data_IF_175386450037
#
_entry.id   IF_175386450037
#
_cell.length_a   1.000
_cell.length_b   1.000
_cell.length_c   1.000
_cell.angle_alpha   90.00
_cell.angle_beta   90.00
_cell.angle_gamma   90.00
#
_symmetry.space_group_name_H-M   'P 1'
#
loop_
_entity.id
_entity.type
_entity.pdbx_description
1 polymer ?
#
# COMPACT_ATOMS: atom_id res chain seq x y z
N UNK A 1 -8.63 25.05 22.40
CA UNK A 1 -6.68 24.95 22.41
C UNK A 1 -6.57 23.84 22.22
N UNK A 2 -6.26 23.23 20.67
CA UNK A 2 -5.68 22.11 20.66
C UNK A 2 -4.25 21.79 20.43
N UNK A 3 -4.08 20.58 20.86
CA UNK A 3 -2.64 19.72 21.12
C UNK A 3 -2.19 20.21 19.99
N UNK A 4 -0.73 20.21 20.02
CA UNK A 4 0.12 20.24 18.77
C UNK A 4 0.59 19.36 18.19
N UNK A 5 0.24 17.93 18.83
CA UNK A 5 1.15 16.95 18.37
C UNK A 5 0.12 15.97 17.89
N UNK A 6 -0.49 16.15 17.31
CA UNK A 6 -1.69 15.40 16.90
C UNK A 6 -2.71 15.61 15.57
N UNK A 7 -2.09 15.34 14.61
CA UNK A 7 -3.20 15.19 13.14
C UNK A 7 -4.77 14.72 13.32
N UNK A 8 -6.07 15.32 12.74
CA UNK A 8 -7.36 14.95 13.03
C UNK A 8 -7.02 13.26 13.04
N UNK A 9 -6.38 12.34 12.17
CA UNK A 9 -6.87 10.96 11.62
C UNK A 9 -6.38 9.66 12.15
N UNK A 10 -5.26 10.33 14.08
CA UNK A 10 -4.54 9.97 14.91
C UNK A 10 -3.15 9.39 14.56
N UNK A 11 -2.65 9.26 13.31
CA UNK A 11 -1.29 9.09 12.61
C UNK A 11 -0.47 10.37 13.57
N UNK A 12 0.32 9.95 14.39
CA UNK A 12 1.46 10.59 15.52
C UNK A 12 2.63 11.14 14.23
N UNK A 13 2.94 12.25 14.66
CA UNK A 13 4.08 13.19 13.80
C UNK A 13 5.48 12.26 14.34
N UNK A 14 5.37 11.10 15.43
CA UNK A 14 7.07 10.28 15.56
C UNK A 14 7.24 9.80 14.16
N UNK A 15 6.08 9.52 12.73
CA UNK A 15 6.82 9.28 11.84
C UNK A 15 7.68 9.26 10.89
N UNK A 16 8.10 10.51 11.56
CA UNK A 16 9.56 11.36 10.52
C UNK A 16 10.26 11.04 11.11
N UNK A 17 10.68 10.15 12.14
CA UNK A 17 11.92 10.36 12.49
C UNK A 17 12.31 8.57 11.94
N UNK A 18 13.46 8.52 11.22
CA UNK A 18 13.80 6.82 11.10
C UNK A 18 14.38 5.78 12.20
N UNK A 19 13.53 5.22 12.25
CA UNK A 19 14.15 4.02 13.19
C UNK A 19 15.50 3.80 13.51
N UNK A 20 16.06 3.94 14.74
CA UNK A 20 17.68 2.86 14.48
C UNK A 20 17.62 1.78 13.52
N UNK A 21 18.85 1.27 12.87
CA UNK A 21 18.55 0.01 12.28
C UNK A 21 18.28 -0.83 13.21
N UNK A 22 17.40 -1.88 12.88
CA UNK A 22 16.76 -3.05 13.89
C UNK A 22 17.83 -4.14 13.99
N UNK A 23 18.35 -4.02 15.44
CA UNK A 23 18.86 -5.52 15.46
C UNK A 23 18.41 -6.72 15.91
N UNK A 24 18.28 -7.60 14.64
CA UNK A 24 18.17 -8.74 14.03
C UNK A 24 18.14 -9.96 15.58
N UNK A 25 16.77 -10.10 15.21
CA UNK A 25 16.80 -11.45 16.87
C UNK A 25 17.76 -12.34 16.68
N UNK A 26 19.02 -12.62 17.42
CA UNK A 26 19.46 -14.06 17.60
C UNK A 26 19.13 -14.95 17.61
N UNK A 27 17.89 -15.00 17.89
CA UNK A 27 16.75 -16.14 17.58
C UNK A 27 16.79 -17.02 15.89
N UNK A 28 16.98 -15.63 15.06
CA UNK A 28 16.83 -15.88 13.35
C UNK A 28 18.11 -17.02 12.92
N UNK A 29 19.09 -16.50 13.67
CA UNK A 29 20.23 -16.81 13.24
C UNK A 29 20.57 -18.38 12.80
N UNK A 30 19.44 -19.03 13.78
CA UNK A 30 19.66 -20.70 14.16
C UNK A 30 19.60 -21.15 12.79
N UNK A 31 20.30 -21.91 11.94
CA UNK A 31 20.15 -22.25 10.99
C UNK A 31 18.51 -23.22 10.70
N UNK A 32 18.25 -24.00 11.88
CA UNK A 32 16.98 -24.85 12.18
C UNK A 32 16.12 -23.76 11.72
N UNK A 33 15.51 -22.58 12.57
CA UNK A 33 14.83 -21.38 12.33
C UNK A 33 14.85 -21.03 11.32
N UNK A 34 15.95 -20.44 10.82
CA UNK A 34 15.73 -19.83 9.29
C UNK A 34 15.30 -20.45 8.08
N UNK A 35 15.28 -21.63 8.37
CA UNK A 35 15.09 -23.07 7.33
C UNK A 35 14.00 -23.30 7.63
N UNK A 36 13.89 -23.60 8.26
CA UNK A 36 12.02 -23.71 8.78
C UNK A 36 11.44 -22.48 8.22
N UNK A 37 11.54 -21.56 8.60
CA UNK A 37 10.83 -19.91 8.31
C UNK A 37 10.47 -20.19 6.87
N UNK A 38 11.84 -20.32 6.18
CA UNK A 38 12.10 -20.21 4.44
C UNK A 38 11.54 -20.87 3.88
N UNK A 39 11.30 -22.20 4.46
CA UNK A 39 10.57 -23.72 3.65
C UNK A 39 8.86 -23.64 3.80
N UNK A 40 8.35 -22.69 4.94
CA UNK A 40 7.43 -22.94 5.33
C UNK A 40 6.49 -24.02 6.04
N UNK A 41 7.96 -24.70 6.56
CA UNK A 41 8.20 -25.91 6.91
C UNK A 41 7.98 -25.98 8.36
N UNK A 42 7.37 -24.98 8.93
CA UNK A 42 7.30 -25.32 10.61
C UNK A 42 6.10 -26.24 11.08
N UNK A 43 6.52 -27.67 11.22
CA UNK A 43 5.33 -28.50 11.52
C UNK A 43 5.10 -28.90 12.74
N UNK A 44 4.14 -29.12 13.00
CA UNK A 44 3.81 -29.23 14.48
C UNK A 44 3.62 -28.44 15.68
N UNK A 45 4.35 -27.15 15.63
CA UNK A 45 4.30 -25.45 16.47
C UNK A 45 4.44 -24.65 15.44
N UNK A 46 3.56 -24.25 14.92
CA UNK A 46 4.12 -23.04 13.70
C UNK A 46 3.64 -21.57 15.16
N UNK A 47 4.85 -21.25 15.68
CA UNK A 47 4.80 -19.59 15.71
C UNK A 47 4.70 -18.62 14.79
N UNK A 48 3.43 -18.37 14.36
CA UNK A 48 3.01 -17.00 13.72
C UNK A 48 3.77 -15.83 14.34
N UNK A 49 3.82 -15.57 15.65
CA UNK A 49 4.53 -14.63 15.96
C UNK A 49 5.68 -14.36 15.68
N UNK A 50 6.62 -15.03 15.56
CA UNK A 50 8.35 -15.30 15.66
C UNK A 50 8.18 -15.25 13.82
N UNK A 51 7.37 -15.77 12.82
CA UNK A 51 7.13 -15.58 11.54
C UNK A 51 6.78 -14.18 11.21
N UNK A 52 5.89 -13.71 11.47
CA UNK A 52 5.70 -12.31 11.80
C UNK A 52 6.88 -11.20 11.91
N UNK A 53 7.16 -11.26 12.66
CA UNK A 53 8.09 -10.22 13.46
C UNK A 53 9.60 -10.84 12.15
N UNK A 54 10.22 -11.35 11.82
CA UNK A 54 11.16 -11.95 10.87
C UNK A 54 10.69 -11.87 9.91
N UNK A 55 9.65 -11.42 9.18
CA UNK A 55 9.59 -10.87 8.06
C UNK A 55 9.03 -9.24 8.07
N UNK A 56 8.83 -8.93 8.96
CA UNK A 56 8.59 -6.97 9.64
C UNK A 56 10.04 -6.60 9.90
N UNK A 57 10.95 -7.34 10.22
CA UNK A 57 12.46 -6.51 10.05
C UNK A 57 13.16 -7.10 9.00
N UNK A 58 12.61 -8.17 8.04
CA UNK A 58 12.98 -7.96 6.85
C UNK A 58 12.66 -6.90 5.97
N UNK A 59 11.72 -6.61 5.87
CA UNK A 59 10.71 -5.41 5.64
C UNK A 59 11.65 -3.80 5.95
N UNK A 60 11.82 -3.69 7.01
CA UNK A 60 12.32 -2.90 7.95
C UNK A 60 13.56 -2.93 7.39
N UNK A 61 14.51 -3.73 6.99
CA UNK A 61 15.94 -3.69 6.55
C UNK A 61 15.83 -3.20 4.97
N UNK A 62 15.34 -3.72 4.14
CA UNK A 62 15.00 -3.57 2.74
C UNK A 62 14.20 -2.71 2.51
N UNK A 63 13.52 -1.87 3.52
CA UNK A 63 12.62 -1.16 3.17
C UNK A 63 13.23 0.52 1.56
N UNK A 64 14.37 0.42 1.47
CA UNK A 64 14.07 1.58 0.35
C UNK A 64 14.31 0.50 -0.57
N UNK A 65 14.53 -0.58 -0.30
CA UNK A 65 14.80 -1.20 -2.03
C UNK A 65 13.67 -1.50 -2.46
N UNK A 66 12.70 -1.61 -1.28
CA UNK A 66 11.18 -2.15 -1.58
C UNK A 66 10.34 -1.09 -2.53
N UNK A 67 10.52 0.07 -1.61
CA UNK A 67 10.13 1.17 -2.21
C UNK A 67 10.76 1.64 -3.18
N UNK A 68 12.24 1.84 -3.27
CA UNK A 68 12.77 1.79 -5.11
C UNK A 68 11.82 1.15 -6.18
N UNK A 69 11.89 -0.33 -5.61
CA UNK A 69 11.13 -0.65 -6.84
C UNK A 69 9.70 -0.49 -6.62
N UNK A 70 8.96 -0.27 -5.94
CA UNK A 70 7.19 0.39 -6.23
C UNK A 70 7.42 1.44 -6.98
N UNK A 71 8.24 2.14 -6.89
CA UNK A 71 8.35 3.60 -7.40
C UNK A 71 8.70 3.59 -8.63
N UNK A 72 10.13 2.81 -9.16
CA UNK A 72 10.13 2.45 -10.45
C UNK A 72 9.05 1.89 -11.50
N UNK A 73 7.85 0.57 -10.64
CA UNK A 73 6.83 0.09 -10.86
C UNK A 73 5.83 1.22 -11.35
N UNK A 74 5.70 2.39 -10.87
CA UNK A 74 4.70 3.18 -10.85
C UNK A 74 5.11 4.24 -11.81
N UNK A 75 6.36 4.17 -11.98
CA UNK A 75 6.56 5.36 -12.78
C UNK A 75 6.29 4.74 -14.47
N UNK A 76 6.82 3.58 -14.41
CA UNK A 76 6.39 2.12 -15.62
C UNK A 76 5.03 2.46 -15.81
N UNK A 77 4.16 2.18 -15.06
CA UNK A 77 2.72 1.72 -15.37
C UNK A 77 2.03 3.83 -15.97
N UNK A 78 2.34 4.57 -15.01
CA UNK A 78 2.08 5.62 -15.58
C UNK A 78 2.39 5.90 -17.15
N UNK A 79 3.46 5.42 -17.33
CA UNK A 79 4.41 5.92 -18.48
C UNK A 79 3.47 4.78 -19.62
N UNK A 80 3.53 4.09 -19.28
CA UNK A 80 3.01 2.37 -20.44
C UNK A 80 2.02 1.60 -20.10
N UNK A 81 1.46 1.41 -18.99
CA UNK A 81 -0.09 0.45 -18.29
C UNK A 81 -1.19 0.95 -19.42
N UNK A 82 -1.79 0.47 -20.03
CA UNK A 82 -2.95 1.00 -20.92
C UNK A 82 -4.30 1.49 -19.77
N UNK A 83 -4.05 0.71 -19.06
CA UNK A 83 -5.51 1.08 -18.14
C UNK A 83 -5.24 2.05 -16.95
N UNK A 84 -3.66 2.41 -16.42
CA UNK A 84 -3.65 3.87 -16.09
C UNK A 84 -3.46 4.88 -16.78
N UNK A 85 -3.05 4.91 -17.62
CA UNK A 85 -3.00 6.01 -18.50
C UNK A 85 -4.79 6.37 -19.16
N UNK A 86 -5.24 5.45 -19.17
CA UNK A 86 -6.79 5.36 -19.66
C UNK A 86 -7.28 6.24 -18.18
N UNK A 87 -7.15 5.77 -17.11
CA UNK A 87 -7.65 6.73 -15.45
C UNK A 87 -7.05 7.52 -15.23
N UNK A 88 -5.87 8.13 -15.44
CA UNK A 88 -4.99 9.12 -15.47
C UNK A 88 -6.28 10.45 -16.05
N UNK A 89 -6.29 9.73 -17.91
CA UNK A 89 -6.88 10.97 -18.46
C UNK A 89 -8.35 10.78 -18.25
N UNK A 90 -8.78 10.12 -17.72
CA UNK A 90 -10.68 10.47 -17.39
C UNK A 90 -10.48 11.02 -16.21
N UNK A 91 -9.80 10.69 -15.13
CA UNK A 91 -9.57 11.99 -13.78
C UNK A 91 -9.06 13.21 -14.50
N UNK A 92 -8.39 13.34 -15.31
CA UNK A 92 -8.16 14.30 -16.12
C UNK A 92 -9.19 15.40 -16.85
N UNK A 93 -10.65 14.70 -17.08
CA UNK A 93 -11.72 15.44 -17.61
C UNK A 93 -12.41 15.69 -16.98
N UNK A 94 -12.28 15.05 -15.67
CA UNK A 94 -13.06 15.64 -14.44
C UNK A 94 -12.98 16.83 -13.57
N UNK A 95 -11.29 17.34 -13.68
CA UNK A 95 -10.39 18.42 -13.61
C UNK A 95 -9.93 17.92 -11.95
N UNK A 96 -9.87 16.60 -11.63
CA UNK A 96 -8.83 15.54 -10.84
C UNK A 96 -7.27 15.75 -11.84
N UNK A 97 -6.46 15.59 -10.69
CA UNK A 97 -5.16 15.21 -11.53
C UNK A 97 -4.42 13.79 -10.38
N UNK A 98 -4.24 13.10 -11.81
CA UNK A 98 -2.85 11.86 -11.05
C UNK A 98 -1.95 11.69 -11.81
N UNK A 99 -0.50 11.60 -11.01
CA UNK A 99 0.39 12.34 -11.21
C UNK A 99 1.91 11.25 -9.98
N UNK A 100 2.79 11.29 -10.68
CA UNK A 100 4.01 10.53 -9.82
C UNK A 100 4.16 11.44 -8.23
N UNK A 101 3.29 12.49 -8.22
CA UNK A 101 3.36 13.73 -7.00
C UNK A 101 2.24 13.13 -6.13
N UNK A 102 1.31 12.61 -6.44
CA UNK A 102 0.23 12.69 -5.42
C UNK A 102 -0.10 10.84 -5.87
N UNK A 103 0.82 9.83 -6.12
CA UNK A 103 0.81 8.71 -5.92
C UNK A 103 2.31 8.04 -5.24
N UNK A 104 2.02 7.65 -3.63
CA UNK A 104 3.29 7.03 -3.46
C UNK A 104 3.27 6.28 -2.70
N UNK A 105 4.25 5.57 -3.12
CA UNK A 105 5.10 4.35 -2.14
C UNK A 105 5.39 4.19 -1.09
N UNK A 106 5.10 3.79 0.22
CA UNK A 106 5.18 3.96 1.49
C UNK A 106 5.79 2.40 1.87
N UNK A 107 6.07 1.74 2.95
CA UNK A 107 6.16 0.80 3.92
C UNK A 107 4.75 1.16 4.53
N UNK A 108 4.17 -0.15 4.74
CA UNK A 108 2.70 -0.45 5.12
C UNK A 108 3.11 -1.61 6.53
N UNK A 109 2.20 -1.22 7.72
CA UNK A 109 2.13 -2.09 9.08
C UNK A 109 0.44 -2.83 8.66
N UNK A 110 -0.45 -2.08 8.37
CA UNK A 110 -1.60 -2.58 7.47
C UNK A 110 -1.44 -3.89 7.00
N UNK A 111 -2.22 -4.76 6.66
CA UNK A 111 -2.46 -5.77 5.60
C UNK A 111 -3.44 -5.35 4.46
N UNK A 112 -3.08 -4.20 3.91
CA UNK A 112 -3.50 -3.33 2.60
C UNK A 112 -2.35 -3.28 1.54
N UNK A 113 -2.54 -3.44 0.56
CA UNK A 113 -2.08 -2.84 -1.02
C UNK A 113 -2.09 -1.95 -1.21
N UNK A 114 -2.59 -0.90 -1.15
CA UNK A 114 -3.21 0.71 -0.95
C UNK A 114 -4.48 1.26 -0.33
N UNK A 115 -4.19 2.27 -0.65
CA UNK A 115 -5.53 2.96 -0.25
C UNK A 115 -5.56 4.54 -1.15
N UNK A 116 -6.95 5.47 -1.24
CA UNK A 116 -7.25 5.98 -1.83
C UNK A 116 -7.79 7.37 -0.66
N UNK A 117 -6.89 8.75 -0.68
CA UNK A 117 -7.58 9.98 -0.12
C UNK A 117 -7.81 11.35 -0.55
N UNK A 118 -8.94 11.68 -0.63
CA UNK A 118 -9.29 13.33 -1.03
C UNK A 118 -7.86 14.38 -0.68
N UNK A 119 -7.15 13.70 0.54
CA UNK A 119 -6.81 15.06 0.88
C UNK A 119 -4.99 14.56 0.79
N UNK A 120 -5.02 13.39 0.48
CA UNK A 120 -3.58 12.40 0.55
C UNK A 120 -3.04 11.96 -0.97
N UNK A 121 -3.97 11.61 -1.66
CA UNK A 121 -4.07 10.93 -3.09
C UNK A 121 -3.94 9.53 -2.45
N UNK A 122 -3.39 8.84 -3.66
CA UNK A 122 -2.56 7.26 -3.79
C UNK A 122 -1.54 6.62 -2.75
N UNK A 123 -2.14 5.96 -1.93
CA UNK A 123 -1.18 5.21 -1.35
C UNK A 123 -0.80 3.87 -2.00
N UNK A 124 0.37 3.39 -1.98
CA UNK A 124 0.93 1.93 -2.64
C UNK A 124 2.04 1.72 -1.39
N UNK A 125 1.12 0.61 -0.58
CA UNK A 125 1.97 -0.50 0.01
C UNK A 125 3.06 -1.45 -0.39
N UNK A 126 4.12 -0.81 -0.68
CA UNK A 126 5.88 -1.55 -1.49
C UNK A 126 5.43 -2.85 -1.26
N UNK A 127 5.43 -2.86 0.42
CA UNK A 127 5.80 -4.72 1.14
C UNK A 127 4.82 -5.75 0.60
N UNK A 128 3.71 -5.03 0.19
CA UNK A 128 2.37 -5.90 -0.44
C UNK A 128 2.58 -6.52 -1.61
N UNK A 129 3.55 -6.01 -2.65
CA UNK A 129 3.04 -6.41 -4.06
C UNK A 129 3.79 -7.64 -4.08
N UNK A 130 3.86 -8.61 -4.94
CA UNK A 130 4.12 -9.40 -5.60
C UNK A 130 4.98 -9.62 -6.79
N UNK A 131 4.32 -8.58 -7.56
CA UNK A 131 4.72 -8.54 -8.77
C UNK A 131 4.08 -6.95 -9.43
N UNK A 132 4.70 -6.42 -10.64
CA UNK A 132 4.36 -5.20 -11.50
C UNK A 132 2.47 -5.25 -11.66
N UNK A 133 1.80 -6.45 -11.77
CA UNK A 133 0.41 -6.72 -12.06
C UNK A 133 -0.27 -6.57 -10.93
N UNK A 134 -0.15 -7.14 -9.98
CA UNK A 134 -0.20 -6.65 -8.91
C UNK A 134 -0.52 -5.36 -8.39
N UNK A 135 0.57 -4.76 -8.33
CA UNK A 135 1.30 -3.29 -8.56
C UNK A 135 0.37 -2.43 -9.38
N UNK A 136 -0.21 -2.66 -10.34
CA UNK A 136 -1.15 -2.15 -11.78
C UNK A 136 -2.60 -2.12 -11.32
N UNK A 137 -2.92 -3.23 -11.22
CA UNK A 137 -4.33 -3.83 -10.27
C UNK A 137 -4.87 -2.80 -9.26
N UNK A 138 -3.82 -2.92 -8.50
CA UNK A 138 -4.09 -2.19 -6.94
C UNK A 138 -3.89 -0.67 -7.10
N UNK A 139 -3.27 0.49 -8.27
CA UNK A 139 -3.27 1.28 -8.87
C UNK A 139 -4.76 1.82 -9.40
N UNK A 140 -5.03 0.93 -10.28
CA UNK A 140 -6.02 1.05 -10.96
C UNK A 140 -7.22 0.82 -10.08
N UNK A 141 -7.49 -0.05 -9.03
CA UNK A 141 -8.29 0.19 -8.09
C UNK A 141 -8.50 1.48 -7.38
N UNK A 142 -7.59 2.06 -6.99
CA UNK A 142 -7.06 3.40 -5.58
C UNK A 142 -8.13 4.20 -7.16
N UNK A 143 -7.47 4.37 -8.31
CA UNK A 143 -7.58 5.70 -9.44
C UNK A 143 -9.05 5.55 -9.74
N UNK A 144 -9.98 4.10 -9.25
CA UNK A 144 -11.26 4.40 -9.80
C UNK A 144 -11.80 5.01 -8.70
N UNK A 145 -11.34 4.83 -7.48
CA UNK A 145 -12.29 5.51 -6.39
C UNK A 145 -11.91 7.05 -6.48
N UNK A 146 -10.12 7.57 -6.91
CA UNK A 146 -10.11 8.93 -7.26
C UNK A 146 -11.04 9.23 -8.59
N UNK A 147 -11.39 8.60 -9.24
CA UNK A 147 -12.32 8.89 -10.27
C UNK A 147 -14.08 8.81 -9.79
N UNK A 148 -14.88 8.36 -8.90
CA UNK A 148 -15.77 7.91 -8.59
C UNK A 148 -16.06 9.05 -7.22
N UNK A 149 -15.07 9.63 -6.66
CA UNK A 149 -15.23 10.85 -5.91
C UNK A 149 -15.39 12.28 -6.66
N UNK A 150 -14.46 12.05 -7.62
CA UNK A 150 -14.97 13.46 -8.30
C UNK A 150 -15.95 13.16 -9.37
N UNK A 151 -16.64 12.08 -9.94
CA UNK A 151 -18.00 12.13 -10.15
C UNK A 151 -19.02 11.74 -10.11
N UNK A 152 -19.21 11.75 -8.54
CA UNK A 152 -20.41 10.98 -7.58
C UNK A 152 -20.58 12.18 -6.46
N UNK A 153 -21.19 12.30 -6.05
CA UNK A 153 -21.28 12.55 -5.00
C UNK A 153 -21.78 11.62 -3.77
N UNK A 154 -20.35 10.88 -2.90
CA UNK A 154 -20.34 10.03 -2.47
C UNK A 154 -20.44 10.83 -1.15
N UNK A 155 -20.84 9.96 0.12
CA UNK A 155 -21.18 10.45 1.78
C UNK A 155 -20.30 9.39 2.41
N UNK A 156 -19.28 9.91 3.19
CA UNK A 156 -18.38 9.09 3.87
C UNK A 156 -18.81 7.92 4.93
N UNK A 157 -19.43 8.47 5.48
CA UNK A 157 -20.65 7.57 6.88
C UNK A 157 -21.79 6.66 6.10
N UNK A 158 -21.88 6.81 4.53
CA UNK A 158 -22.81 5.98 4.10
C UNK A 158 -22.57 4.38 3.70
N UNK A 159 -22.47 3.59 4.47
CA UNK A 159 -22.14 2.52 4.03
C UNK A 159 -22.35 1.98 2.84
N UNK A 160 -23.46 1.97 2.12
CA UNK A 160 -24.13 1.67 1.04
C UNK A 160 -23.16 2.34 -0.57
N UNK A 161 -22.74 3.46 -0.55
CA UNK A 161 -21.88 4.03 -0.97
C UNK A 161 -20.66 3.45 -1.23
N UNK A 162 -19.86 3.49 0.30
CA UNK A 162 -18.47 2.74 0.14
C UNK A 162 -18.60 1.38 -0.36
N UNK A 163 -19.99 0.25 0.00
CA UNK A 163 -19.76 -0.87 -0.79
C UNK A 163 -19.63 -0.93 -2.42
N UNK A 164 -20.71 0.09 -2.96
CA UNK A 164 -20.35 0.09 -4.09
C UNK A 164 -19.65 1.01 -4.89
N UNK A 165 -19.16 1.47 -3.94
CA UNK A 165 -17.29 2.34 -4.59
C UNK A 165 -16.46 0.94 -4.96
N UNK A 166 -16.65 0.14 -3.73
CA UNK A 166 -15.66 -1.09 -3.63
C UNK A 166 -16.12 -2.01 -4.71
N UNK A 167 -17.03 -2.38 -4.90
CA UNK A 167 -17.99 -3.13 -6.38
C UNK A 167 -16.86 -2.66 -7.39
N UNK A 168 -17.24 -1.29 -8.14
CA UNK A 168 -16.93 -1.18 -8.60
C UNK A 168 -14.81 -0.48 -9.20
N UNK A 169 -14.53 -0.46 -8.03
CA UNK A 169 -13.19 -0.45 -8.10
C UNK A 169 -12.90 -1.51 -8.41
N UNK A 170 -13.32 -2.94 -7.77
CA UNK A 170 -12.81 -4.31 -8.16
C UNK A 170 -13.09 -4.85 -9.54
N UNK A 171 -14.30 -4.88 -10.06
CA UNK A 171 -14.71 -4.79 -11.33
C UNK A 171 -14.17 -4.53 -12.56
N UNK A 172 -13.75 -3.06 -11.80
CA UNK A 172 -12.78 -2.43 -12.96
C UNK A 172 -11.39 -2.00 -13.15
N UNK A 173 -10.63 -2.45 -12.29
CA UNK A 173 -9.37 -2.52 -12.17
C UNK A 173 -8.39 -3.91 -12.43
N UNK A 174 -9.64 -4.86 -12.69
CA UNK A 174 -8.78 -6.16 -13.09
C UNK A 174 -8.43 -6.79 -11.96
N UNK A 175 -8.49 -6.82 -10.64
CA UNK A 175 -8.01 -7.48 -9.90
C UNK A 175 -8.59 -9.22 -9.03
N UNK A 176 -9.87 -8.94 -9.83
CA UNK A 176 -10.80 -10.21 -10.13
C UNK A 176 -10.13 -11.51 -10.81
#
# INVERSE_FOLDING_TARGET
>A
MANPETAPDGASLSALSQPPPPKIDPVYYTWSSTFNIMLGRMTNSRDVTLEQNYFSEMDTLKADTICRRCETNKNYLLEYSPIIRFLTSEVGKLGGTLDATNIHCRMCTAEQSGGFSLDHGILLCANKFRNRGHQEDTMAHEMVHAWDHLKFKVEAENLRHQACLEIRASTLSGEL
#
